data_IF_494701206839
#
_entry.id   IF_494701206839
#
_cell.length_a   1.000
_cell.length_b   1.000
_cell.length_c   1.000
_cell.angle_alpha   90.00
_cell.angle_beta   90.00
_cell.angle_gamma   90.00
#
_symmetry.space_group_name_H-M   'P 1'
#
loop_
_entity.id
_entity.type
_entity.pdbx_description
1 polymer ?
#
# COMPACT_ATOMS: atom_id res chain seq x y z
N UNK A 1 1.11 -14.44 9.66
CA UNK A 1 1.40 -12.45 9.32
C UNK A 1 1.84 -11.77 7.96
N UNK A 2 0.93 -11.45 7.18
CA UNK A 2 1.73 -10.97 6.31
C UNK A 2 3.21 -9.79 6.46
N UNK A 3 3.63 -9.75 5.35
CA UNK A 3 4.96 -8.49 5.92
C UNK A 3 4.13 -7.27 5.96
N UNK A 4 2.91 -7.36 5.09
CA UNK A 4 2.14 -5.88 5.39
C UNK A 4 1.60 -5.49 6.38
N UNK A 5 1.16 -6.53 7.07
CA UNK A 5 0.35 -6.60 8.86
C UNK A 5 1.34 -5.49 9.17
N UNK A 6 2.77 -5.86 9.48
CA UNK A 6 3.15 -5.04 10.14
C UNK A 6 4.27 -3.50 9.59
N UNK A 7 3.82 -3.73 8.13
CA UNK A 7 4.74 -2.38 7.38
C UNK A 7 3.59 -1.36 7.09
N UNK A 8 2.33 -2.04 7.11
CA UNK A 8 0.85 -0.57 6.54
C UNK A 8 1.33 0.37 7.85
N UNK A 9 0.85 0.09 8.97
CA UNK A 9 0.72 0.75 10.12
C UNK A 9 2.01 1.72 10.51
N UNK A 10 3.26 1.36 9.83
CA UNK A 10 4.94 1.94 9.73
C UNK A 10 4.70 2.87 9.08
N UNK A 11 4.30 2.57 7.76
CA UNK A 11 4.26 3.47 6.38
C UNK A 11 2.66 4.79 6.99
N UNK A 12 2.19 4.44 7.86
CA UNK A 12 0.83 5.60 8.01
C UNK A 12 1.61 6.11 9.09
N UNK A 13 2.56 5.94 10.08
CA UNK A 13 3.23 6.68 10.91
C UNK A 13 4.44 7.26 9.77
N UNK A 14 4.88 7.19 9.41
CA UNK A 14 5.93 7.73 8.51
C UNK A 14 5.04 9.22 7.64
N UNK A 15 4.19 8.40 7.02
CA UNK A 15 3.18 9.76 6.25
C UNK A 15 2.93 10.65 6.99
N UNK A 16 2.25 10.56 8.17
CA UNK A 16 1.68 11.37 9.26
C UNK A 16 2.70 12.50 9.67
N UNK A 17 4.30 11.83 10.16
CA UNK A 17 5.41 12.37 10.44
C UNK A 17 6.14 13.37 9.20
N UNK A 18 5.57 13.06 8.15
CA UNK A 18 6.04 14.49 6.97
C UNK A 18 4.83 15.60 6.96
N UNK A 19 3.93 15.55 7.82
CA UNK A 19 3.44 16.47 7.72
C UNK A 19 3.61 17.69 8.43
N UNK A 20 4.14 17.43 9.71
CA UNK A 20 5.26 18.67 10.85
C UNK A 20 6.87 18.88 9.93
N UNK A 21 7.00 17.95 9.67
CA UNK A 21 8.38 18.43 8.71
C UNK A 21 8.33 18.70 7.57
N UNK A 22 6.88 18.87 6.92
CA UNK A 22 7.11 19.91 5.73
C UNK A 22 6.64 21.27 6.14
N UNK A 23 5.75 21.55 7.34
CA UNK A 23 5.49 22.58 7.51
C UNK A 23 6.89 23.13 8.00
N UNK A 24 7.18 22.78 8.70
CA UNK A 24 8.17 23.03 9.38
C UNK A 24 9.54 23.76 8.22
N UNK A 25 9.92 22.90 7.20
CA UNK A 25 10.81 23.09 5.75
C UNK A 25 10.15 24.62 5.50
N UNK A 26 8.56 24.69 5.45
CA UNK A 26 8.26 26.04 5.00
C UNK A 26 8.56 27.33 6.12
N UNK A 27 8.06 26.68 7.09
CA UNK A 27 8.43 27.95 7.71
C UNK A 27 9.99 28.49 7.88
N UNK A 28 11.07 27.47 8.37
CA UNK A 28 12.47 27.88 7.99
C UNK A 28 13.01 28.03 6.36
N UNK A 29 12.34 27.91 5.85
CA UNK A 29 12.42 28.66 4.04
C UNK A 29 13.68 27.33 4.24
N UNK A 30 13.23 26.04 4.11
CA UNK A 30 14.59 25.20 4.23
C UNK A 30 14.04 24.12 2.99
N UNK A 31 14.69 24.58 1.79
CA UNK A 31 14.46 23.78 0.63
C UNK A 31 14.89 22.19 0.89
N UNK A 32 15.82 22.42 1.18
CA UNK A 32 16.45 20.52 1.75
C UNK A 32 15.67 19.85 2.51
N UNK A 33 14.86 20.73 3.63
CA UNK A 33 13.79 19.79 3.97
C UNK A 33 12.49 19.46 3.06
N UNK A 34 12.41 20.41 2.44
CA UNK A 34 11.12 20.38 1.35
C UNK A 34 11.28 19.22 0.84
N UNK A 35 12.28 19.18 0.62
CA UNK A 35 12.70 17.63 -1.28
C UNK A 35 12.83 16.08 -0.22
N UNK A 36 13.38 16.46 1.10
CA UNK A 36 13.20 15.01 2.02
C UNK A 36 11.93 14.95 2.37
N UNK A 37 11.19 15.76 2.44
CA UNK A 37 9.45 15.61 3.00
C UNK A 37 9.17 14.98 1.71
N UNK A 38 9.40 15.73 0.20
CA UNK A 38 8.84 15.52 -1.01
C UNK A 38 8.94 13.65 -1.41
N UNK A 39 10.35 13.64 -1.36
CA UNK A 39 10.75 12.08 -0.78
C UNK A 39 10.57 11.02 -0.37
N UNK A 40 10.47 11.26 0.96
CA UNK A 40 10.01 10.27 1.47
C UNK A 40 7.95 9.97 1.49
N UNK A 41 7.61 11.46 1.17
CA UNK A 41 6.31 11.27 0.65
C UNK A 41 5.70 10.27 -0.47
N UNK A 42 6.85 10.42 -1.37
CA UNK A 42 6.74 9.67 -2.53
C UNK A 42 7.12 8.53 -2.29
N UNK A 43 8.23 7.80 -1.46
CA UNK A 43 8.49 6.33 -1.10
C UNK A 43 7.39 5.87 -0.43
N UNK A 44 6.47 6.37 0.70
CA UNK A 44 5.63 5.95 1.02
C UNK A 44 4.05 5.39 0.66
N UNK A 45 4.01 6.51 -0.79
CA UNK A 45 2.78 6.31 -1.53
C UNK A 45 3.37 4.94 -2.10
N UNK A 46 4.09 4.96 -2.82
CA UNK A 46 4.98 3.56 -3.42
C UNK A 46 5.10 2.61 -3.04
N UNK A 47 4.92 2.45 -1.66
CA UNK A 47 4.71 1.21 -0.66
C UNK A 47 3.24 1.11 -0.57
N UNK A 48 2.06 2.01 -0.73
CA UNK A 48 0.85 2.04 -0.32
C UNK A 48 0.15 1.46 -1.60
N UNK A 49 0.92 2.10 -2.61
CA UNK A 49 0.02 1.06 -3.86
C UNK A 49 0.37 -0.43 -3.95
N UNK A 50 1.61 -0.45 -3.80
CA UNK A 50 2.29 -1.87 -3.99
C UNK A 50 1.32 -2.40 -3.02
N UNK A 51 1.13 -2.66 -1.53
CA UNK A 51 0.23 -3.28 -0.81
C UNK A 51 -1.14 -3.45 -1.17
N UNK A 52 -1.96 -2.18 -1.42
CA UNK A 52 -2.92 -2.27 -2.02
C UNK A 52 -3.19 -3.50 -3.39
N UNK A 53 -2.26 -2.96 -4.47
CA UNK A 53 -1.96 -4.00 -5.24
C UNK A 53 -1.75 -5.56 -5.17
N UNK A 54 -0.97 -5.91 -3.99
CA UNK A 54 -1.00 -7.48 -3.17
C UNK A 54 -2.56 -7.95 -3.29
N UNK A 55 -2.85 -7.21 -2.04
CA UNK A 55 -3.95 -7.64 -1.71
C UNK A 55 -5.28 -8.00 -2.31
N UNK A 56 -5.26 -7.07 -3.66
CA UNK A 56 -5.89 -6.98 -4.73
C UNK A 56 -5.70 -8.49 -5.57
N UNK A 57 -4.50 -8.98 -5.79
CA UNK A 57 -4.09 -9.86 -6.75
C UNK A 57 -4.61 -10.80 -6.14
N UNK A 58 -3.98 -11.16 -4.88
CA UNK A 58 -4.54 -12.45 -3.93
C UNK A 58 -6.48 -12.62 -4.12
N UNK A 59 -6.93 -11.52 -3.70
CA UNK A 59 -8.78 -11.52 -3.82
C UNK A 59 -8.82 -12.20 -4.92
N UNK A 60 -8.17 -11.76 -6.60
CA UNK A 60 -8.55 -11.74 -7.67
C UNK A 60 -8.06 -13.74 -8.16
N UNK A 61 -7.19 -14.08 -7.58
CA UNK A 61 -6.41 -15.54 -7.63
C UNK A 61 -7.67 -16.11 -6.83
N UNK A 62 -8.02 -15.82 -5.46
CA UNK A 62 -9.42 -16.81 -5.09
C UNK A 62 -10.48 -17.09 -5.58
N UNK A 63 -10.75 -15.69 -6.10
CA UNK A 63 -12.32 -15.84 -7.18
C UNK A 63 -11.95 -16.48 -8.08
N UNK A 64 -10.93 -16.11 -8.71
CA UNK A 64 -10.56 -17.37 -9.56
C UNK A 64 -11.07 -19.03 -9.83
N UNK A 65 -9.92 -19.14 -8.40
CA UNK A 65 -10.22 -20.54 -7.74
C UNK A 65 -11.56 -20.97 -7.65
N UNK A 66 -12.10 -20.13 -7.33
CA UNK A 66 -13.84 -19.89 -6.56
C UNK A 66 -14.49 -20.40 -8.12
N UNK A 67 -14.47 -19.84 -9.18
CA UNK A 67 -14.74 -19.58 -10.57
C UNK A 67 -14.70 -21.52 -11.17
N UNK A 68 -12.97 -21.44 -10.74
CA UNK A 68 -12.98 -23.16 -11.42
C UNK A 68 -13.54 -24.08 -10.72
N UNK A 69 -14.14 -24.14 -9.40
CA UNK A 69 -14.59 -25.18 -8.96
C UNK A 69 -16.07 -25.07 -8.79
N UNK A 70 -16.82 -23.76 -9.16
CA UNK A 70 -17.79 -23.73 -9.53
C UNK A 70 -18.28 -24.34 -11.01
N UNK A 71 -17.21 -24.08 -11.87
CA UNK A 71 -17.24 -25.04 -13.07
C UNK A 71 -17.14 -26.62 -13.09
N UNK A 72 -16.15 -27.01 -12.32
CA UNK A 72 -16.05 -28.41 -12.44
C UNK A 72 -16.98 -28.94 -11.71
N UNK A 73 -17.67 -28.38 -10.58
CA UNK A 73 -18.67 -29.07 -9.85
C UNK A 73 -20.05 -29.22 -10.57
N UNK A 74 -20.03 -28.01 -11.83
CA UNK A 74 -21.16 -28.13 -12.16
C UNK A 74 -21.22 -29.47 -13.14
N UNK A 75 -20.16 -29.27 -14.07
CA UNK A 75 -19.40 -30.68 -15.10
C UNK A 75 -19.41 -32.01 -14.76
N UNK A 76 -19.15 -31.92 -12.78
CA UNK A 76 -19.08 -33.54 -12.59
C UNK A 76 -20.75 -33.80 -12.53
N UNK A 77 -21.83 -33.00 -12.42
CA UNK A 77 -23.36 -33.41 -12.32
C UNK A 77 -23.88 -33.48 -13.95
N UNK A 78 -23.45 -32.92 -14.60
CA UNK A 78 -24.15 -33.70 -15.96
C UNK A 78 -23.57 -35.03 -16.28
#
# INVERSE_FOLDING_TARGET
>A
MDFWDFGTPLIWVLYILTIPLSIWGVVKKLVTLLIISIVISGLVSLLAMMSIGSYLSILTGLQFIGLLWIILKRTSKN
#
